data_IF_849371875700
#
_entry.id   IF_849371875700
#
_cell.length_a   1.000
_cell.length_b   1.000
_cell.length_c   1.000
_cell.angle_alpha   90.00
_cell.angle_beta   90.00
_cell.angle_gamma   90.00
#
_symmetry.space_group_name_H-M   'P 1'
#
loop_
_entity.id
_entity.type
_entity.pdbx_description
1 polymer ?
#
# COMPACT_ATOMS: atom_id res chain seq x y z
N UNK A 1 40.46 -12.33 -0.80
CA UNK A 1 39.82 -12.76 0.00
C UNK A 1 37.96 -11.73 -0.50
N UNK A 2 37.24 -12.97 -0.51
CA UNK A 2 36.14 -12.33 -0.83
C UNK A 2 35.38 -11.27 -0.15
N UNK A 3 34.69 -10.29 -0.85
CA UNK A 3 33.99 -9.41 -0.47
C UNK A 3 32.60 -9.77 -0.06
N UNK A 4 32.70 -9.38 1.27
CA UNK A 4 31.00 -9.52 2.01
C UNK A 4 30.52 -8.97 2.88
N UNK A 5 28.99 -8.65 2.65
CA UNK A 5 28.82 -7.75 3.26
C UNK A 5 27.39 -8.53 4.09
N UNK A 6 27.53 -8.52 5.42
CA UNK A 6 26.09 -9.48 6.04
C UNK A 6 25.41 -8.41 6.64
N UNK A 7 24.05 -8.18 6.80
CA UNK A 7 23.12 -7.54 7.39
C UNK A 7 22.38 -8.56 8.39
N UNK A 8 22.63 -8.31 9.73
CA UNK A 8 21.78 -8.80 10.83
C UNK A 8 20.82 -8.22 11.48
N UNK A 9 19.56 -8.38 11.10
CA UNK A 9 18.73 -7.76 11.86
C UNK A 9 18.51 -8.89 12.91
N UNK A 10 18.74 -8.24 14.43
CA UNK A 10 18.47 -8.96 15.76
C UNK A 10 16.89 -8.49 15.82
N UNK A 11 16.05 -9.83 15.45
CA UNK A 11 14.58 -10.32 15.78
C UNK A 11 13.92 -9.68 16.97
N UNK A 12 14.50 -9.20 18.25
CA UNK A 12 13.70 -9.21 19.36
C UNK A 12 14.07 -7.27 19.93
N UNK A 13 14.96 -6.76 19.06
CA UNK A 13 15.32 -5.21 18.96
C UNK A 13 15.12 -4.78 18.06
N UNK A 14 15.09 -5.21 16.74
CA UNK A 14 14.98 -4.73 15.49
C UNK A 14 16.31 -3.85 15.20
N UNK A 15 17.18 -4.39 15.81
CA UNK A 15 18.42 -4.06 15.28
C UNK A 15 19.71 -4.31 14.67
N UNK A 16 19.95 -3.53 13.60
CA UNK A 16 20.08 -4.02 12.39
C UNK A 16 22.03 -3.86 12.69
N UNK A 17 22.30 -4.95 12.30
CA UNK A 17 24.05 -4.98 12.46
C UNK A 17 24.56 -5.09 11.23
N UNK A 18 25.51 -4.53 11.40
CA UNK A 18 26.53 -4.65 9.74
C UNK A 18 27.97 -5.78 9.71
N UNK A 19 28.13 -6.94 9.21
CA UNK A 19 29.23 -7.86 9.32
C UNK A 19 30.19 -7.49 8.04
N UNK A 20 31.54 -7.05 7.82
CA UNK A 20 32.17 -7.00 6.72
C UNK A 20 33.44 -7.48 6.51
N UNK A 21 33.30 -8.27 5.89
CA UNK A 21 34.82 -9.10 5.37
C UNK A 21 35.61 -8.55 4.01
N UNK A 22 36.48 -8.35 4.18
CA UNK A 22 37.68 -7.74 2.67
C UNK A 22 37.06 -6.69 2.35
N UNK A 23 36.47 -6.13 2.95
CA UNK A 23 36.34 -4.47 2.08
C UNK A 23 36.66 -3.42 2.58
N UNK A 24 37.55 -2.29 2.13
CA UNK A 24 38.12 -0.82 2.61
C UNK A 24 37.09 -0.16 3.46
N UNK A 25 37.72 0.31 4.12
CA UNK A 25 36.94 1.44 5.24
C UNK A 25 36.47 2.35 4.57
N UNK A 26 36.88 3.27 3.69
CA UNK A 26 36.35 4.04 2.95
C UNK A 26 35.32 3.72 2.12
N UNK A 27 34.99 2.65 1.69
CA UNK A 27 33.47 2.09 1.01
C UNK A 27 32.91 1.48 2.18
N UNK A 28 32.94 1.23 3.65
CA UNK A 28 32.22 1.13 4.47
C UNK A 28 31.27 2.68 4.96
N UNK A 29 32.40 3.55 4.70
CA UNK A 29 31.64 5.00 5.27
C UNK A 29 30.69 5.18 4.41
N UNK A 30 31.00 5.44 2.66
CA UNK A 30 30.58 5.65 2.00
C UNK A 30 28.77 4.59 1.72
N UNK A 31 29.34 3.67 1.98
CA UNK A 31 27.93 2.68 2.28
C UNK A 31 26.74 3.07 3.69
N UNK A 32 27.67 3.12 4.47
CA UNK A 32 27.09 3.82 5.88
C UNK A 32 26.34 5.33 5.65
N UNK A 33 27.08 6.40 4.45
CA UNK A 33 26.14 7.31 4.41
C UNK A 33 25.58 7.52 3.21
N UNK A 34 25.51 6.38 2.41
CA UNK A 34 24.51 5.90 1.24
C UNK A 34 22.98 5.74 1.83
N UNK A 35 23.19 4.35 2.67
CA UNK A 35 22.11 3.94 3.87
C UNK A 35 21.17 5.02 4.53
N UNK A 36 21.94 5.99 5.22
CA UNK A 36 21.39 7.05 5.92
C UNK A 36 21.58 6.67 7.33
N UNK A 37 20.30 7.40 8.22
CA UNK A 37 19.99 7.16 9.59
C UNK A 37 18.51 6.16 9.25
N UNK A 38 18.28 5.39 9.77
CA UNK A 38 16.92 5.13 10.03
C UNK A 38 16.31 5.44 10.75
N UNK A 39 14.98 5.83 9.92
CA UNK A 39 13.88 6.88 10.46
C UNK A 39 12.51 5.57 10.05
N UNK A 40 11.71 6.15 11.45
CA UNK A 40 10.24 5.28 11.42
C UNK A 40 9.32 5.95 10.64
N UNK A 41 9.17 5.54 9.34
CA UNK A 41 8.09 6.24 8.59
C UNK A 41 6.62 5.62 8.87
N UNK A 42 5.78 6.22 9.43
CA UNK A 42 4.60 6.16 10.01
C UNK A 42 3.58 6.03 8.80
N UNK A 43 3.75 6.56 8.08
CA UNK A 43 2.96 7.00 6.76
C UNK A 43 3.93 8.38 5.67
N UNK A 44 4.19 7.28 4.98
CA UNK A 44 5.18 8.64 4.31
C UNK A 44 3.93 9.38 2.96
N UNK A 45 3.76 10.56 3.17
CA UNK A 45 3.46 10.81 1.67
C UNK A 45 4.48 10.73 0.26
N UNK A 46 3.85 9.90 -0.19
CA UNK A 46 4.13 9.21 -1.92
C UNK A 46 5.55 9.94 -2.12
N UNK A 47 6.80 9.77 -2.42
CA UNK A 47 7.86 10.68 -2.78
C UNK A 47 7.72 10.68 -4.25
N UNK A 48 7.83 12.14 -4.79
CA UNK A 48 6.98 12.39 -6.04
C UNK A 48 7.57 11.11 -6.86
N UNK A 49 6.51 10.98 -7.80
CA UNK A 49 7.12 9.64 -8.84
C UNK A 49 6.21 10.36 -9.96
N UNK A 50 6.47 9.64 -11.15
CA UNK A 50 5.44 9.65 -12.52
C UNK A 50 3.81 9.17 -12.19
N UNK A 51 2.81 9.07 -12.02
CA UNK A 51 1.77 8.68 -11.74
C UNK A 51 1.65 8.24 -13.37
N UNK A 52 1.14 6.75 -13.01
CA UNK A 52 0.71 6.24 -14.39
C UNK A 52 -0.80 6.69 -14.83
N UNK A 53 -0.59 7.27 -16.19
CA UNK A 53 -2.07 8.07 -17.20
C UNK A 53 -2.27 6.95 -17.65
N UNK A 54 -3.68 6.18 -17.66
CA UNK A 54 -4.00 4.93 -18.92
C UNK A 54 -4.02 6.17 -20.15
N UNK A 55 -3.04 5.41 -20.98
CA UNK A 55 -2.90 6.24 -22.74
C UNK A 55 -4.55 5.32 -23.30
N UNK A 56 -4.66 4.38 -23.46
CA UNK A 56 -5.72 3.30 -23.32
C UNK A 56 -6.40 2.67 -22.67
N UNK A 57 -8.10 3.08 -22.54
CA UNK A 57 -9.06 2.32 -21.14
C UNK A 57 -8.91 0.75 -22.39
N UNK A 58 -8.59 -0.60 -22.01
CA UNK A 58 -9.30 -1.72 -22.36
C UNK A 58 -10.82 -1.90 -21.74
N UNK A 59 -11.84 -2.39 -22.93
CA UNK A 59 -13.20 -2.85 -22.38
C UNK A 59 -12.62 -3.72 -21.12
N UNK A 60 -13.72 -3.62 -20.42
CA UNK A 60 -13.67 -4.66 -19.33
C UNK A 60 -15.35 -4.58 -18.44
N UNK A 61 -15.53 -5.59 -17.83
CA UNK A 61 -16.76 -5.72 -16.91
C UNK A 61 -16.97 -4.72 -16.02
N UNK A 62 -15.87 -4.79 -15.34
CA UNK A 62 -15.65 -3.66 -14.27
C UNK A 62 -14.62 -2.47 -14.38
N UNK A 63 -14.97 -1.33 -13.51
CA UNK A 63 -14.17 -0.35 -13.81
C UNK A 63 -14.44 0.78 -12.42
N UNK A 64 -13.33 0.87 -12.20
CA UNK A 64 -12.10 1.41 -10.95
C UNK A 64 -12.42 3.28 -11.27
N UNK A 65 -13.00 3.87 -10.11
CA UNK A 65 -12.71 5.33 -9.99
C UNK A 65 -11.08 5.43 -9.56
N UNK A 66 -10.21 5.62 -10.46
CA UNK A 66 -8.76 5.75 -9.99
C UNK A 66 -8.32 6.96 -9.79
N UNK A 67 -7.66 7.53 -8.80
CA UNK A 67 -6.75 8.74 -8.83
C UNK A 67 -5.68 8.59 -9.58
N UNK A 68 -4.27 7.89 -8.50
CA UNK A 68 -3.19 7.39 -9.50
C UNK A 68 -2.56 5.78 -9.02
N UNK A 69 -2.41 5.53 -9.67
CA UNK A 69 -0.90 4.71 -9.40
C UNK A 69 0.33 4.94 -9.28
N UNK A 70 1.20 4.63 -7.98
CA UNK A 70 2.43 4.69 -8.14
C UNK A 70 3.36 3.52 -7.13
N UNK A 71 4.18 3.73 -7.58
CA UNK A 71 5.24 2.33 -7.44
C UNK A 71 6.36 2.29 -5.98
N UNK A 72 6.57 1.56 -6.15
CA UNK A 72 7.81 1.15 -5.14
C UNK A 72 8.04 2.04 -3.76
N UNK A 73 6.76 2.05 -3.39
CA UNK A 73 6.28 2.54 -1.98
C UNK A 73 6.79 1.69 -0.80
N UNK A 74 7.43 1.85 -0.01
CA UNK A 74 7.61 1.58 1.34
C UNK A 74 6.48 2.04 2.52
N UNK A 75 6.15 2.41 2.28
CA UNK A 75 5.49 3.22 3.76
C UNK A 75 3.61 2.87 3.47
N UNK A 76 3.76 2.16 2.65
CA UNK A 76 2.13 1.60 2.41
C UNK A 76 1.84 0.23 2.78
N UNK A 77 2.61 -0.57 3.61
CA UNK A 77 2.29 -1.64 3.38
C UNK A 77 3.97 -2.48 3.73
N UNK A 78 3.86 -3.96 3.48
CA UNK A 78 5.09 -4.74 3.54
C UNK A 78 5.56 -4.99 2.56
N UNK A 79 7.10 -4.83 2.91
CA UNK A 79 7.95 -4.85 1.37
C UNK A 79 7.98 -3.47 0.56
N UNK A 80 8.48 -3.69 -0.71
CA UNK A 80 7.98 -2.46 -1.43
C UNK A 80 6.63 -3.04 -2.49
N UNK A 81 5.81 -2.07 -2.30
CA UNK A 81 4.32 -1.59 -3.03
C UNK A 81 4.41 -1.11 -4.30
N UNK A 82 3.06 -1.76 -5.37
CA UNK A 82 2.53 -1.23 -5.85
C UNK A 82 1.62 -0.64 -5.32
N UNK A 83 1.19 0.98 -5.34
CA UNK A 83 -0.09 1.70 -4.70
C UNK A 83 -1.25 2.20 -6.12
N UNK A 84 -2.30 1.06 -5.47
CA UNK A 84 -3.18 1.60 -6.04
C UNK A 84 -4.25 2.50 -5.56
N UNK A 85 -4.36 3.77 -5.54
CA UNK A 85 -5.10 5.06 -5.03
C UNK A 85 -6.33 5.50 -5.42
N UNK A 86 -7.22 4.77 -5.36
CA UNK A 86 -9.09 5.18 -5.45
C UNK A 86 -9.62 6.79 -5.47
N UNK A 87 -10.43 6.78 -6.13
CA UNK A 87 -10.96 8.22 -5.98
C UNK A 87 -12.07 8.19 -5.63
N UNK A 88 -12.70 9.27 -5.09
CA UNK A 88 -14.27 8.84 -4.33
C UNK A 88 -14.40 8.22 -2.76
N UNK A 89 -14.90 9.04 -1.55
CA UNK A 89 -14.59 8.87 -0.58
C UNK A 89 -15.85 9.15 0.08
N UNK A 90 -16.78 8.46 0.94
CA UNK A 90 -18.06 8.94 1.22
C UNK A 90 -17.46 9.15 2.83
N UNK A 91 -16.74 8.58 3.47
CA UNK A 91 -15.61 9.00 4.86
C UNK A 91 -15.58 10.22 4.73
N UNK A 92 -14.86 10.93 4.39
CA UNK A 92 -14.21 12.37 4.01
C UNK A 92 -13.92 12.97 5.57
N UNK A 93 -12.73 12.08 6.33
CA UNK A 93 -12.38 12.08 7.61
C UNK A 93 -11.47 13.45 7.72
N UNK A 94 -12.22 14.40 8.74
CA UNK A 94 -11.96 15.63 8.89
C UNK A 94 -10.27 15.55 8.80
N UNK A 95 -9.03 15.95 8.16
CA UNK A 95 -7.87 16.75 8.20
C UNK A 95 -7.06 15.22 7.68
N UNK A 96 -8.11 14.47 6.47
CA UNK A 96 -7.41 13.16 5.61
C UNK A 96 -6.36 13.60 5.37
N UNK A 97 -5.14 12.72 5.23
CA UNK A 97 -3.77 13.15 4.48
C UNK A 97 -4.24 13.22 2.95
N UNK A 98 -5.40 12.77 2.19
CA UNK A 98 -5.41 12.61 0.88
C UNK A 98 -6.95 13.05 0.26
N UNK A 99 -7.15 14.25 0.70
CA UNK A 99 -8.37 14.36 0.59
C UNK A 99 -8.94 15.13 -0.67
N UNK A 100 -7.59 15.05 -1.70
CA UNK A 100 -8.08 14.96 -3.18
C UNK A 100 -8.73 13.95 -3.86
N UNK A 101 -8.76 12.60 -2.93
CA UNK A 101 -9.07 11.77 -3.02
C UNK A 101 -10.82 11.21 -2.96
N UNK A 102 -11.26 12.59 -2.71
CA UNK A 102 -12.77 12.10 -1.83
C UNK A 102 -13.94 12.60 -2.86
N UNK A 103 -13.21 13.33 -3.70
CA UNK A 103 -14.43 13.66 -4.95
C UNK A 103 -13.77 12.46 -5.78
N UNK A 104 -14.59 11.80 -7.17
CA UNK A 104 -14.39 11.04 -7.62
C UNK A 104 -13.87 11.67 -9.07
N UNK A 105 -14.29 13.18 -9.11
CA UNK A 105 -13.65 13.91 -9.82
C UNK A 105 -12.47 14.06 -10.49
N UNK A 106 -12.09 13.99 -9.40
CA UNK A 106 -10.43 13.91 -9.07
C UNK A 106 -10.02 13.31 -9.21
N UNK A 107 -10.29 11.52 -10.38
CA UNK A 107 -10.33 10.76 -10.49
C UNK A 107 -10.48 10.17 -12.29
N UNK A 108 -10.11 8.92 -12.60
CA UNK A 108 -10.52 8.82 -13.66
C UNK A 108 -11.12 7.66 -13.77
N UNK A 109 -12.06 6.98 -14.48
CA UNK A 109 -12.58 5.71 -14.86
C UNK A 109 -11.69 4.73 -15.73
N UNK A 110 -11.14 3.90 -14.74
CA UNK A 110 -10.41 2.57 -15.77
C UNK A 110 -10.58 1.66 -15.83
N UNK A 111 -10.54 0.84 -16.32
CA UNK A 111 -10.78 -0.93 -16.49
C UNK A 111 -9.89 -1.65 -15.93
N UNK A 112 -10.95 -2.29 -14.95
CA UNK A 112 -9.64 -3.32 -14.65
C UNK A 112 -8.33 -4.18 -14.92
N UNK A 113 -8.58 -4.38 -16.18
CA UNK A 113 -7.26 -4.80 -17.04
C UNK A 113 -6.54 -3.96 -17.20
N UNK A 114 -6.80 -2.56 -17.23
CA UNK A 114 -5.74 -1.81 -17.79
C UNK A 114 -4.86 -1.44 -16.06
N UNK A 115 -5.56 -1.60 -14.97
CA UNK A 115 -5.19 -1.31 -14.27
C UNK A 115 -4.04 -3.30 -13.45
N UNK A 116 -4.58 -4.03 -14.31
CA UNK A 116 -3.77 -5.24 -13.50
C UNK A 116 -2.70 -5.14 -14.65
N UNK A 117 -2.54 -4.88 -15.80
CA UNK A 117 -1.72 -4.43 -16.97
C UNK A 117 -0.52 -3.69 -16.27
N UNK A 118 -0.97 -2.73 -15.71
CA UNK A 118 0.36 -1.62 -14.89
C UNK A 118 0.96 -2.17 -13.92
N UNK A 119 -0.17 -2.88 -12.63
CA UNK A 119 0.67 -3.37 -12.02
C UNK A 119 1.71 -4.59 -12.61
N UNK A 120 1.47 -5.96 -13.03
CA UNK A 120 1.65 -6.41 -13.97
C UNK A 120 3.17 -5.74 -14.80
N UNK A 121 2.82 -5.10 -15.33
CA UNK A 121 4.39 -4.32 -15.80
C UNK A 121 5.81 -4.16 -14.98
N UNK A 122 5.17 -3.84 -13.97
CA UNK A 122 6.25 -3.89 -12.34
C UNK A 122 6.46 -4.84 -11.49
N UNK A 123 5.68 -6.02 -11.92
CA UNK A 123 5.84 -7.21 -10.68
C UNK A 123 7.21 -7.83 -9.99
N UNK A 124 8.28 -7.91 -11.13
CA UNK A 124 9.10 -7.86 -10.96
C UNK A 124 10.68 -6.60 -10.24
N UNK A 125 9.55 -5.72 -9.64
CA UNK A 125 10.27 -4.53 -8.87
C UNK A 125 9.27 -4.16 -7.69
N UNK A 126 8.59 -5.11 -7.37
CA UNK A 126 7.54 -4.96 -6.13
C UNK A 126 7.09 -6.50 -5.44
N UNK A 127 7.18 -6.22 -3.99
CA UNK A 127 6.68 -7.16 -3.23
C UNK A 127 5.17 -7.47 -3.41
N UNK A 128 3.93 -6.52 -3.60
CA UNK A 128 3.07 -6.43 -3.57
C UNK A 128 2.18 -5.53 -3.68
N UNK A 129 1.04 -5.69 -3.84
CA UNK A 129 -0.18 -4.46 -4.18
C UNK A 129 -0.71 -3.88 -2.61
N UNK A 130 -1.18 -2.71 -3.08
CA UNK A 130 -1.72 -1.62 -1.52
C UNK A 130 -2.60 -1.37 -2.45
N UNK A 131 -4.08 -1.38 -2.00
CA UNK A 131 -5.31 -0.55 -2.33
C UNK A 131 -5.48 0.37 -1.18
N UNK A 132 -5.53 1.97 -1.47
CA UNK A 132 -5.94 2.93 -0.38
C UNK A 132 -6.58 4.12 -1.43
N UNK A 133 -6.65 4.98 -0.33
CA UNK A 133 -7.27 6.48 -1.26
C UNK A 133 -8.23 6.57 -0.77
N UNK A 134 -8.93 7.40 -1.08
CA UNK A 134 -10.49 7.79 -1.24
C UNK A 134 -11.19 6.95 -0.41
N UNK A 135 -12.34 5.53 -0.72
CA UNK A 135 -12.74 4.74 -0.07
C UNK A 135 -13.18 3.53 -0.84
N UNK A 136 -12.14 2.34 -0.73
CA UNK A 136 -11.48 1.41 -1.53
C UNK A 136 -13.28 0.23 -1.60
N UNK A 137 -13.78 0.74 -0.33
CA UNK A 137 -15.55 -0.16 0.00
C UNK A 137 -16.27 0.46 -0.61
N UNK A 138 -16.29 1.62 -1.27
CA UNK A 138 -17.33 2.08 -1.74
C UNK A 138 -17.20 1.61 -3.23
N UNK A 139 -16.23 1.04 -3.49
CA UNK A 139 -16.40 0.42 -4.95
C UNK A 139 -16.05 -1.14 -4.70
N UNK A 140 -16.67 -1.92 -4.13
CA UNK A 140 -16.24 -3.11 -3.63
C UNK A 140 -16.61 -4.12 -4.61
N UNK A 141 -17.34 -4.19 -5.79
CA UNK A 141 -17.63 -4.70 -6.86
C UNK A 141 -16.18 -4.85 -7.59
N UNK A 142 -16.12 -3.71 -7.99
CA UNK A 142 -14.73 -3.74 -8.70
C UNK A 142 -13.97 -4.13 -8.16
N UNK A 143 -13.39 -3.68 -6.70
CA UNK A 143 -11.84 -4.54 -5.80
C UNK A 143 -12.00 -5.36 -5.69
N UNK A 144 -13.20 -6.44 -5.34
CA UNK A 144 -13.30 -7.53 -5.65
C UNK A 144 -13.05 -8.34 -6.50
N UNK A 145 -13.33 -7.91 -7.77
CA UNK A 145 -12.96 -8.20 -9.20
C UNK A 145 -11.20 -8.18 -9.45
N UNK A 146 -11.07 -7.05 -9.00
CA UNK A 146 -9.57 -6.72 -8.25
C UNK A 146 -8.24 -7.70 -7.88
N UNK A 147 -8.97 -7.70 -6.66
CA UNK A 147 -8.66 -8.72 -5.82
C UNK A 147 -7.98 -10.04 -6.19
N UNK A 148 -9.37 -10.63 -6.85
CA UNK A 148 -9.50 -11.76 -7.49
C UNK A 148 -8.64 -11.75 -8.90
N UNK A 149 -8.39 -11.45 -9.16
CA UNK A 149 -7.33 -11.14 -10.53
C UNK A 149 -6.13 -10.98 -10.04
N UNK A 150 -5.66 -9.84 -8.87
CA UNK A 150 -3.88 -9.68 -8.31
C UNK A 150 -3.89 -11.15 -7.37
N UNK A 151 -4.65 -12.33 -7.03
CA UNK A 151 -4.52 -13.44 -6.32
C UNK A 151 -4.06 -14.50 -7.17
N UNK A 152 -4.83 -14.67 -8.43
CA UNK A 152 -4.22 -15.34 -9.44
C UNK A 152 -2.86 -15.28 -9.62
N UNK A 153 -2.16 -14.15 -9.91
CA UNK A 153 -0.45 -13.70 -10.03
C UNK A 153 0.17 -13.84 -8.73
N UNK A 154 -0.11 -14.81 -7.51
CA UNK A 154 0.34 -14.71 -6.18
C UNK A 154 0.55 -13.17 -5.73
N UNK A 155 -0.31 -12.15 -6.02
CA UNK A 155 0.34 -11.06 -4.99
C UNK A 155 -0.36 -11.01 -3.37
N UNK A 156 0.66 -10.52 -3.07
CA UNK A 156 0.43 -10.40 -1.44
C UNK A 156 -0.30 -8.61 -1.94
N UNK A 157 -1.71 -8.60 -0.71
CA UNK A 157 -2.65 -7.61 -0.72
C UNK A 157 -2.82 -6.79 0.24
N UNK A 158 -2.66 -5.42 0.60
CA UNK A 158 -3.13 -4.88 1.22
C UNK A 158 -4.24 -3.69 1.05
N UNK A 159 -5.12 -4.11 1.99
CA UNK A 159 -6.44 -3.02 1.52
C UNK A 159 -6.64 -1.49 3.20
N UNK A 160 -6.71 -0.34 3.06
CA UNK A 160 -7.15 0.68 3.93
C UNK A 160 -8.57 0.64 3.78
N UNK A 161 -9.00 1.10 4.79
CA UNK A 161 -10.16 1.34 4.73
C UNK A 161 -10.63 2.27 5.98
N UNK A 162 -11.35 3.53 5.88
CA UNK A 162 -11.92 4.04 6.84
C UNK A 162 -12.57 3.73 7.97
N UNK A 163 -13.65 2.44 7.68
CA UNK A 163 -14.58 1.54 8.10
C UNK A 163 -13.52 0.46 8.94
N UNK A 164 -14.15 0.20 10.17
CA UNK A 164 -13.48 -1.04 11.04
C UNK A 164 -14.36 -2.44 10.54
N UNK A 165 -13.30 -3.67 10.15
CA UNK A 165 -13.83 -4.50 9.77
C UNK A 165 -15.56 -5.61 10.04
N UNK A 166 -15.47 -5.12 11.29
CA UNK A 166 -16.88 -5.52 11.55
C UNK A 166 -18.16 -4.93 10.86
N UNK A 167 -17.85 -3.53 10.71
CA UNK A 167 -19.33 -2.93 10.28
C UNK A 167 -19.14 -3.03 8.61
N UNK A 168 -17.86 -3.66 8.34
CA UNK A 168 -18.08 -4.03 6.67
C UNK A 168 -18.27 -5.38 6.38
N UNK A 169 -18.27 -6.39 7.47
CA UNK A 169 -19.43 -7.57 8.04
C UNK A 169 -20.35 -7.50 7.77
N UNK A 170 -20.92 -6.36 9.09
CA UNK A 170 -22.30 -6.12 9.39
C UNK A 170 -22.95 -5.69 7.96
N UNK A 171 -22.46 -5.19 7.07
CA UNK A 171 -22.94 -4.88 5.53
C UNK A 171 -23.45 -5.74 5.34
N UNK A 172 -23.06 -7.68 5.33
CA UNK A 172 -23.74 -8.41 4.26
C UNK A 172 -23.62 -8.54 3.55
N UNK A 173 -23.01 -7.98 2.58
CA UNK A 173 -22.01 -7.88 0.80
C UNK A 173 -21.15 -8.68 0.93
N UNK A 174 -21.41 -9.50 -0.77
CA UNK A 174 -21.03 -10.59 -0.89
C UNK A 174 -19.74 -9.99 -1.86
N UNK A 175 -18.94 -9.10 -2.19
CA UNK A 175 -18.13 -8.43 -2.30
C UNK A 175 -16.79 -8.31 -1.84
N UNK A 176 -17.49 -7.47 -0.70
CA UNK A 176 -17.00 -7.39 0.56
C UNK A 176 -16.46 -8.13 1.35
N UNK A 177 -17.11 -9.29 1.49
CA UNK A 177 -16.72 -10.80 2.36
C UNK A 177 -15.30 -11.51 1.44
N UNK A 178 -15.85 -11.14 -0.27
CA UNK A 178 -14.87 -11.70 -0.74
C UNK A 178 -13.69 -11.06 -0.84
N UNK A 179 -13.46 -9.92 -0.79
CA UNK A 179 -12.26 -8.93 -0.28
C UNK A 179 -11.53 -9.32 1.27
N UNK A 180 -12.20 -9.34 2.11
CA UNK A 180 -11.68 -9.06 3.68
C UNK A 180 -11.08 -10.99 3.56
N UNK A 181 -11.78 -11.90 3.15
CA UNK A 181 -11.40 -13.09 2.79
C UNK A 181 -9.78 -13.71 2.08
N UNK A 182 -9.66 -12.62 1.01
CA UNK A 182 -8.70 -13.22 0.14
C UNK A 182 -7.37 -12.15 0.45
N UNK A 183 -7.51 -11.03 1.06
CA UNK A 183 -6.32 -10.06 1.26
C UNK A 183 -5.11 -10.60 2.39
N UNK A 184 -4.17 -9.92 2.29
CA UNK A 184 -3.40 -10.53 3.50
C UNK A 184 -3.30 -10.11 4.59
N UNK A 185 -3.35 -8.50 3.78
CA UNK A 185 -3.63 -7.99 5.42
C UNK A 185 -4.33 -6.50 5.15
N UNK A 186 -5.52 -5.91 6.32
CA UNK A 186 -6.90 -4.85 6.33
C UNK A 186 -5.62 -3.98 7.19
N UNK A 187 -5.70 -2.64 6.80
CA UNK A 187 -5.64 -1.79 7.82
C UNK A 187 -7.18 -0.56 7.92
N UNK A 188 -7.37 -1.38 9.34
CA UNK A 188 -8.83 -0.83 9.16
C UNK A 188 -9.39 0.89 10.16
N UNK A 189 -10.13 1.11 10.11
CA UNK A 189 -10.75 2.80 11.12
C UNK A 189 -10.31 4.14 10.47
N UNK A 190 -11.08 4.45 10.66
CA UNK A 190 -10.91 6.26 9.98
C UNK A 190 -9.45 6.87 10.42
N UNK A 191 -9.21 7.91 9.41
CA UNK A 191 -8.33 8.08 9.80
C UNK A 191 -8.52 9.57 10.92
N UNK A 192 -8.04 9.73 12.05
CA UNK A 192 -8.09 10.77 12.88
C UNK A 192 -6.49 11.64 13.38
N UNK A 193 -7.10 12.81 12.82
CA UNK A 193 -5.73 13.83 12.57
C UNK A 193 -4.97 14.09 14.07
N UNK A 194 -6.05 14.07 15.31
CA UNK A 194 -5.41 14.12 16.52
C UNK A 194 -4.82 13.07 17.20
N UNK A 195 -4.64 12.18 15.89
CA UNK A 195 -3.81 10.99 16.58
C UNK A 195 -2.66 10.67 16.01
N UNK A 196 -2.14 10.79 15.04
CA UNK A 196 -1.06 11.11 14.21
C UNK A 196 0.30 10.71 14.93
N UNK A 197 0.25 10.74 16.14
CA UNK A 197 1.53 10.28 16.92
C UNK A 197 1.72 9.24 17.39
N UNK A 198 2.79 8.34 17.21
CA UNK A 198 3.48 6.99 17.28
C UNK A 198 1.92 6.01 16.77
N UNK A 199 1.88 5.99 15.24
CA UNK A 199 0.60 5.22 15.47
C UNK A 199 1.16 3.85 14.98
N UNK A 200 2.43 3.90 15.14
CA UNK A 200 3.06 2.08 14.67
C UNK A 200 3.07 1.76 13.15
N UNK A 201 3.40 0.72 12.54
CA UNK A 201 3.59 0.67 11.50
C UNK A 201 2.27 0.69 10.23
N UNK A 202 2.53 1.32 9.14
CA UNK A 202 1.68 1.26 8.18
C UNK A 202 0.45 2.44 8.45
N UNK A 203 0.17 2.96 9.74
CA UNK A 203 -1.28 3.83 10.28
C UNK A 203 -0.84 5.01 9.86
N UNK A 204 -2.09 5.89 9.41
CA UNK A 204 -2.09 6.96 9.42
C UNK A 204 -2.45 7.47 10.64
N UNK A 205 -3.17 6.77 11.28
CA UNK A 205 -3.85 7.39 13.18
C UNK A 205 -3.57 6.11 14.32
N UNK A 206 -3.42 6.45 15.18
CA UNK A 206 -3.17 4.87 16.06
C UNK A 206 -4.06 4.72 16.37
N UNK A 207 -5.72 5.12 16.46
CA UNK A 207 -6.75 4.15 16.23
C UNK A 207 -6.77 3.04 14.90
N UNK A 208 -6.04 3.47 13.88
CA UNK A 208 -6.36 2.20 12.99
C UNK A 208 -5.31 0.93 13.42
N UNK A 209 -6.32 0.12 13.00
CA UNK A 209 -5.87 -1.47 12.94
C UNK A 209 -5.42 -2.50 12.18
N UNK A 210 -3.97 -2.85 12.32
CA UNK A 210 -3.40 -3.47 11.39
C UNK A 210 -4.02 -4.96 11.64
N UNK A 211 -4.72 -5.78 10.46
CA UNK A 211 -5.42 -7.40 10.87
C UNK A 211 -4.69 -8.02 9.86
N UNK A 212 -3.45 -8.70 10.08
CA UNK A 212 -3.19 -9.52 9.22
C UNK A 212 -3.87 -11.18 9.17
N UNK A 213 -4.46 -11.66 8.19
CA UNK A 213 -4.83 -13.09 7.73
C UNK A 213 -3.44 -13.97 7.93
N UNK A 214 -3.93 -14.94 8.69
CA UNK A 214 -2.83 -16.08 8.60
C UNK A 214 -2.97 -16.89 8.18
#
# INVERSE_FOLDING_TARGET
MKKEITFILEHDNGKLTTEVSGIPTDLLIDLRDDLGTSQNLNCGKPIGGESWEPSYLKDDRHYLWLHRIYHNSVVDGPGRRSVIQVAGCSIRCPGCYVPETHSRHNGKQVSISSVLDEILSRCHENDGVTILGGEPFDQSNSVAELVLRLKSYNFHIVVYTGYISEQLIAKGDFDIRYIISHIDTLIDGPFDSSLVFETGEYRGSSNQRLLQQR
#
